data_IF_421451532810
#
_entry.id   IF_421451532810
#
_cell.length_a   1.000
_cell.length_b   1.000
_cell.length_c   1.000
_cell.angle_alpha   90.00
_cell.angle_beta   90.00
_cell.angle_gamma   90.00
#
_symmetry.space_group_name_H-M   'P 1'
#
loop_
_entity.id
_entity.type
_entity.pdbx_description
1 polymer ?
#
# COMPACT_ATOMS: atom_id res chain seq x y z
N UNK A 1 -32.34 20.39 55.03
CA UNK A 1 -32.64 19.41 55.30
C UNK A 1 -32.93 18.57 53.74
N UNK A 2 -31.80 18.47 53.06
CA UNK A 2 -31.23 16.91 53.04
C UNK A 2 -32.40 16.50 52.30
N UNK A 3 -32.60 15.62 50.82
CA UNK A 3 -31.85 14.78 49.95
C UNK A 3 -31.97 15.23 48.78
N UNK A 4 -32.24 14.66 47.75
CA UNK A 4 -30.67 13.96 47.36
C UNK A 4 -30.18 13.53 45.30
N UNK A 5 -29.09 13.79 45.26
CA UNK A 5 -29.17 13.49 43.46
C UNK A 5 -29.26 12.14 43.22
N UNK A 6 -29.73 12.06 41.97
CA UNK A 6 -29.94 10.68 41.69
C UNK A 6 -29.16 11.07 39.67
N UNK A 7 -28.15 10.69 39.94
CA UNK A 7 -27.90 10.55 38.60
C UNK A 7 -28.04 9.48 38.14
N UNK A 8 -28.63 9.25 36.93
CA UNK A 8 -28.96 8.42 35.89
C UNK A 8 -27.24 8.19 35.21
N UNK A 9 -26.37 7.13 35.49
CA UNK A 9 -25.17 6.42 35.61
C UNK A 9 -25.03 5.46 34.49
N UNK A 10 -25.64 5.73 33.59
CA UNK A 10 -25.78 4.83 32.13
C UNK A 10 -24.49 4.53 31.64
N UNK A 11 -23.75 3.06 32.05
CA UNK A 11 -22.46 2.81 31.99
C UNK A 11 -22.70 2.09 30.52
N UNK A 12 -22.34 2.96 29.68
CA UNK A 12 -22.13 2.23 28.42
C UNK A 12 -21.13 1.58 28.54
N UNK A 13 -21.43 -0.10 28.99
CA UNK A 13 -20.48 -0.58 28.44
C UNK A 13 -20.05 -1.17 27.00
N UNK A 14 -19.63 -0.51 26.30
CA UNK A 14 -18.64 -0.54 24.92
C UNK A 14 -18.12 -2.16 24.67
N UNK A 15 -19.01 -3.06 24.40
CA UNK A 15 -18.27 -4.27 24.01
C UNK A 15 -18.63 -4.27 23.02
N UNK A 16 -17.38 -3.26 22.65
CA UNK A 16 -17.52 -3.11 20.56
C UNK A 16 -16.17 -4.31 20.21
N UNK A 17 -16.88 -5.45 19.75
CA UNK A 17 -16.53 -6.71 19.28
C UNK A 17 -15.33 -6.61 18.39
N UNK A 18 -13.96 -5.78 18.98
CA UNK A 18 -12.55 -5.98 17.97
C UNK A 18 -12.49 -7.36 18.00
N UNK A 19 -12.67 -8.07 16.89
CA UNK A 19 -12.07 -9.15 16.59
C UNK A 19 -10.59 -9.50 17.64
N UNK A 20 -10.78 -9.88 18.61
CA UNK A 20 -9.13 -10.15 19.48
C UNK A 20 -8.10 -10.43 18.25
N UNK A 21 -7.23 -9.54 17.86
CA UNK A 21 -5.81 -9.66 17.21
C UNK A 21 -5.36 -9.85 18.46
N UNK A 22 -4.62 -10.63 18.62
CA UNK A 22 -3.41 -10.92 19.71
C UNK A 22 -2.81 -9.87 20.20
N UNK A 23 -1.85 -9.69 20.69
CA UNK A 23 -0.84 -9.00 20.85
C UNK A 23 -1.36 -7.88 21.97
N UNK A 24 -0.69 -6.69 22.33
CA UNK A 24 -1.04 -5.73 23.12
C UNK A 24 -1.09 -4.94 22.63
N UNK A 25 -2.19 -3.80 22.70
CA UNK A 25 -2.58 -2.17 21.36
C UNK A 25 -1.15 -1.74 21.29
N UNK A 26 0.08 -1.50 22.45
CA UNK A 26 1.37 -0.86 21.88
C UNK A 26 2.14 -1.98 20.85
N UNK A 27 2.07 -3.32 20.70
CA UNK A 27 2.61 -4.04 19.94
C UNK A 27 2.10 -3.95 18.45
N UNK A 28 0.40 -3.91 18.84
CA UNK A 28 -0.05 -3.88 16.85
C UNK A 28 0.53 -2.80 16.63
N UNK A 29 0.39 -1.67 17.42
CA UNK A 29 0.63 -0.19 16.63
C UNK A 29 2.13 -0.37 16.32
N UNK A 30 3.31 -0.64 17.02
CA UNK A 30 4.22 -1.14 17.09
C UNK A 30 5.00 -1.75 15.84
N UNK A 31 4.17 -2.87 15.23
CA UNK A 31 3.89 -3.69 14.36
C UNK A 31 3.37 -3.11 12.62
N UNK A 32 2.89 -2.06 12.91
CA UNK A 32 2.04 -1.38 11.70
C UNK A 32 3.07 -1.54 10.79
N UNK A 33 4.29 -0.81 10.52
CA UNK A 33 4.80 -0.87 9.11
C UNK A 33 4.65 -2.53 8.15
N UNK A 34 4.22 -3.37 8.69
CA UNK A 34 4.52 -4.67 8.70
C UNK A 34 3.17 -5.09 7.46
N UNK A 35 1.75 -4.18 8.61
CA UNK A 35 0.50 -4.23 7.61
C UNK A 35 0.94 -3.87 6.39
N UNK A 36 1.30 -4.13 5.30
CA UNK A 36 1.75 -3.34 3.97
C UNK A 36 1.53 -3.93 2.26
N UNK A 37 0.76 -3.53 1.51
CA UNK A 37 1.23 -4.03 0.25
C UNK A 37 2.44 -3.39 -0.56
N UNK A 38 3.09 -3.81 -1.41
CA UNK A 38 4.04 -3.38 -2.55
C UNK A 38 4.02 -3.52 -3.31
N UNK A 39 3.47 -2.41 -4.22
CA UNK A 39 3.28 -2.29 -5.55
C UNK A 39 4.60 -1.83 -6.33
N UNK A 40 5.17 -2.70 -7.31
CA UNK A 40 5.96 -2.19 -7.46
C UNK A 40 6.01 -2.04 -9.08
N UNK A 41 6.16 -1.12 -10.27
CA UNK A 41 5.63 -1.40 -11.71
C UNK A 41 7.02 -1.03 -12.69
N UNK A 42 6.98 -1.57 -13.20
CA UNK A 42 8.16 -1.90 -14.54
C UNK A 42 7.48 -1.59 -15.82
N UNK A 43 8.15 -0.89 -16.67
CA UNK A 43 7.76 -0.10 -17.82
C UNK A 43 8.88 0.77 -18.84
N UNK A 44 8.38 1.74 -19.87
CA UNK A 44 9.46 2.26 -20.21
C UNK A 44 8.53 3.53 -20.55
N UNK A 45 9.93 4.48 -20.99
CA UNK A 45 9.56 6.05 -21.51
C UNK A 45 10.06 6.14 -22.77
N UNK A 46 9.71 6.78 -23.61
CA UNK A 46 10.29 7.39 -24.64
C UNK A 46 11.41 8.42 -24.13
N UNK A 47 12.23 8.21 -24.66
CA UNK A 47 14.02 8.92 -24.66
C UNK A 47 13.76 9.99 -25.86
N UNK A 48 14.04 11.40 -25.67
CA UNK A 48 13.96 12.27 -26.64
C UNK A 48 15.55 11.50 -27.46
N UNK A 49 15.42 11.94 -29.14
CA UNK A 49 16.71 11.55 -29.55
C UNK A 49 17.53 12.79 -29.19
N UNK A 50 18.75 12.26 -28.92
CA UNK A 50 20.24 13.22 -29.02
C UNK A 50 19.99 15.03 -29.68
N UNK A 51 19.98 15.85 -29.39
CA UNK A 51 20.07 16.96 -30.06
C UNK A 51 21.14 16.61 -31.18
N UNK A 52 20.65 16.66 -32.39
CA UNK A 52 21.58 16.72 -33.65
C UNK A 52 22.56 17.26 -33.57
N UNK A 53 23.74 16.64 -34.05
CA UNK A 53 24.85 18.08 -34.51
C UNK A 53 25.00 18.41 -35.85
N UNK A 54 25.02 19.91 -36.32
CA UNK A 54 24.95 20.95 -37.11
C UNK A 54 25.24 19.78 -38.89
N UNK A 55 24.23 19.45 -39.56
CA UNK A 55 24.80 18.57 -40.97
C UNK A 55 24.33 16.83 -41.02
N UNK A 56 23.62 16.25 -40.07
CA UNK A 56 23.40 14.98 -39.29
C UNK A 56 21.82 15.24 -38.78
N UNK A 57 21.24 13.90 -39.87
CA UNK A 57 19.61 14.32 -39.27
C UNK A 57 19.16 13.36 -37.90
N UNK A 58 18.35 14.27 -37.65
CA UNK A 58 17.67 13.54 -36.44
C UNK A 58 17.74 12.11 -36.11
N UNK A 59 17.97 11.94 -35.00
CA UNK A 59 18.18 10.31 -34.06
C UNK A 59 16.66 10.13 -33.99
N UNK A 60 16.37 8.44 -34.23
CA UNK A 60 15.00 7.83 -33.81
C UNK A 60 14.88 8.09 -32.10
N UNK A 61 13.52 8.31 -31.49
CA UNK A 61 13.45 7.88 -30.18
C UNK A 61 13.77 7.22 -29.32
N UNK A 62 14.48 7.01 -28.44
CA UNK A 62 15.20 5.62 -27.60
C UNK A 62 13.72 5.39 -26.50
N UNK A 63 14.00 4.46 -25.97
CA UNK A 63 13.35 3.75 -24.73
C UNK A 63 14.14 3.91 -23.54
N UNK A 64 13.56 4.36 -22.32
CA UNK A 64 14.37 4.14 -21.20
C UNK A 64 13.11 3.50 -20.28
N UNK A 65 14.55 2.45 -19.45
CA UNK A 65 13.48 1.78 -18.33
C UNK A 65 13.27 2.33 -16.87
N UNK A 66 11.66 2.52 -16.84
CA UNK A 66 11.38 3.16 -15.89
C UNK A 66 11.37 2.14 -14.79
N UNK A 67 11.37 2.04 -13.35
CA UNK A 67 11.03 1.35 -12.60
C UNK A 67 10.48 2.16 -11.25
N UNK A 68 9.08 2.01 -10.18
CA UNK A 68 8.93 2.65 -9.56
C UNK A 68 8.08 1.34 -8.78
N UNK A 69 8.06 1.83 -7.10
CA UNK A 69 7.75 1.18 -6.13
C UNK A 69 6.77 2.43 -5.26
N UNK A 70 5.73 1.35 -4.69
CA UNK A 70 4.65 2.75 -3.49
C UNK A 70 4.46 1.12 -2.68
N UNK A 71 4.15 1.85 -1.49
CA UNK A 71 4.17 1.20 -0.22
C UNK A 71 2.81 1.50 0.46
N UNK A 72 2.05 0.93 0.33
CA UNK A 72 0.61 1.13 0.91
C UNK A 72 0.39 -0.03 2.18
N UNK A 73 0.83 1.12 2.92
CA UNK A 73 1.02 0.50 4.88
C UNK A 73 0.60 1.33 5.58
N UNK A 74 0.43 0.35 6.95
CA UNK A 74 -0.15 0.91 8.06
C UNK A 74 -1.26 1.11 8.48
N UNK A 75 -1.60 1.96 9.88
CA UNK A 75 -2.91 2.52 9.95
C UNK A 75 -4.14 3.34 9.25
N UNK A 76 -2.92 3.54 7.98
CA UNK A 76 -3.87 4.63 7.26
C UNK A 76 -4.27 4.58 5.80
N UNK A 77 -3.92 2.39 5.58
CA UNK A 77 -4.41 2.14 4.52
C UNK A 77 -5.15 0.94 5.09
N UNK A 78 -4.96 0.18 6.28
CA UNK A 78 -5.67 -0.87 6.64
C UNK A 78 -5.67 -1.20 7.93
N UNK A 79 -7.22 -1.25 8.62
CA UNK A 79 -7.07 -1.67 10.03
C UNK A 79 -6.72 -3.08 10.52
N UNK A 80 -5.92 -3.08 11.71
CA UNK A 80 -5.32 -4.47 12.07
C UNK A 80 -6.53 -5.81 11.46
N UNK A 81 -6.07 -6.62 11.06
CA UNK A 81 -6.52 -7.22 10.54
C UNK A 81 -7.87 -7.60 9.46
N UNK A 82 -7.69 -6.45 9.10
CA UNK A 82 -8.96 -5.80 8.01
C UNK A 82 -8.26 -6.15 6.23
N UNK A 83 -9.49 -6.00 5.42
CA UNK A 83 -8.80 -5.97 4.14
C UNK A 83 -9.50 -4.88 3.05
N UNK A 84 -10.15 -3.83 4.44
CA UNK A 84 -10.98 -2.67 3.75
C UNK A 84 -9.71 -1.50 3.25
N UNK A 85 -9.72 -1.37 2.05
CA UNK A 85 -8.53 -0.28 1.84
C UNK A 85 -8.99 1.27 2.16
N UNK A 86 -8.40 1.77 3.06
CA UNK A 86 -8.73 2.92 3.52
C UNK A 86 -8.45 4.33 2.42
N UNK A 87 -8.62 5.79 2.63
CA UNK A 87 -8.24 6.57 2.01
C UNK A 87 -7.17 6.98 1.89
N UNK A 88 -6.22 6.99 3.14
CA UNK A 88 -4.32 7.21 3.30
C UNK A 88 -3.84 5.84 1.92
N UNK A 89 -4.54 4.71 2.07
CA UNK A 89 -3.99 4.09 0.48
C UNK A 89 -4.37 3.91 -0.29
N UNK A 90 -5.74 4.38 -0.83
CA UNK A 90 -5.67 5.13 -1.94
C UNK A 90 -5.01 6.20 -2.46
N UNK A 91 -4.97 7.14 -1.35
CA UNK A 91 -3.89 8.55 -1.49
C UNK A 91 -2.96 7.88 -2.29
N UNK A 92 -2.03 7.45 -2.01
CA UNK A 92 -0.69 6.67 -2.46
C UNK A 92 -0.30 5.68 -3.84
N UNK A 93 -1.88 4.85 -4.07
CA UNK A 93 -1.90 4.42 -5.18
C UNK A 93 -2.45 5.38 -6.11
N UNK A 94 -3.26 6.34 -5.65
CA UNK A 94 -3.71 7.73 -6.91
C UNK A 94 -2.43 8.64 -7.35
N UNK A 95 -1.86 8.97 -6.15
CA UNK A 95 -0.50 9.47 -6.38
C UNK A 95 0.51 8.55 -7.46
N UNK A 96 0.53 7.09 -7.35
CA UNK A 96 1.42 5.98 -8.53
C UNK A 96 0.63 6.33 -9.70
N UNK A 97 -0.66 6.05 -9.86
CA UNK A 97 -1.15 6.36 -11.14
C UNK A 97 -0.90 7.86 -11.69
N UNK A 98 -1.10 8.83 -11.29
CA UNK A 98 -0.88 10.41 -11.64
C UNK A 98 0.94 10.35 -11.74
N UNK A 99 1.62 9.59 -11.47
CA UNK A 99 2.91 9.53 -11.73
C UNK A 99 3.70 8.68 -13.24
N UNK A 100 2.37 7.57 -13.08
CA UNK A 100 2.77 6.78 -14.49
C UNK A 100 2.02 7.68 -15.53
N UNK A 101 0.77 8.32 -15.51
CA UNK A 101 0.58 9.10 -16.50
C UNK A 101 1.37 10.47 -16.60
N UNK A 102 1.74 10.80 -16.00
CA UNK A 102 2.04 12.58 -16.27
C UNK A 102 4.13 12.86 -15.89
N UNK A 103 4.20 11.40 -14.66
CA UNK A 103 6.01 11.52 -14.63
C UNK A 103 5.95 11.82 -13.29
N UNK A 104 7.29 12.45 -13.08
CA UNK A 104 7.43 13.18 -11.67
C UNK A 104 8.80 13.39 -11.70
N UNK A 105 8.98 14.90 -10.28
CA UNK A 105 9.99 15.61 -10.57
C UNK A 105 10.36 16.53 -11.88
N UNK A 106 11.37 16.19 -12.60
CA UNK A 106 11.57 17.06 -13.73
C UNK A 106 11.48 16.65 -14.80
N UNK A 107 11.19 15.05 -14.58
CA UNK A 107 11.02 14.48 -16.00
C UNK A 107 9.07 14.25 -16.24
N UNK A 108 8.71 14.53 -16.88
CA UNK A 108 6.79 15.10 -17.02
C UNK A 108 6.41 13.90 -18.18
N UNK A 109 7.68 13.04 -18.30
CA UNK A 109 7.03 11.92 -19.35
C UNK A 109 6.17 10.54 -18.94
N UNK A 110 5.10 10.16 -19.54
CA UNK A 110 4.57 9.05 -19.33
C UNK A 110 4.95 7.59 -19.10
N UNK A 111 4.86 6.95 -18.08
CA UNK A 111 5.20 5.62 -18.56
C UNK A 111 4.47 4.63 -19.21
N UNK A 112 4.86 3.77 -20.40
CA UNK A 112 4.47 3.17 -20.72
C UNK A 112 4.61 1.38 -19.49
N UNK A 113 3.46 0.90 -18.85
CA UNK A 113 3.41 0.13 -17.98
C UNK A 113 3.34 -1.23 -18.36
N UNK A 114 4.43 -2.25 -18.03
CA UNK A 114 4.95 -3.09 -18.68
C UNK A 114 4.71 -4.62 -17.70
N UNK A 115 4.86 -4.28 -16.52
CA UNK A 115 4.50 -5.32 -15.27
C UNK A 115 3.86 -4.42 -14.32
N UNK A 116 3.59 -4.84 -13.22
CA UNK A 116 2.77 -4.77 -12.12
C UNK A 116 3.23 -5.52 -10.97
N UNK A 117 3.62 -5.87 -10.11
CA UNK A 117 4.02 -7.08 -8.98
C UNK A 117 3.47 -6.33 -7.95
N UNK A 118 2.43 -7.00 -6.93
CA UNK A 118 1.43 -6.35 -6.16
C UNK A 118 1.61 -7.32 -4.72
N UNK A 119 2.40 -7.46 -3.67
CA UNK A 119 2.95 -8.17 -2.36
C UNK A 119 2.81 -7.47 -1.36
N UNK A 120 1.22 -8.69 -1.00
CA UNK A 120 0.76 -8.49 0.45
C UNK A 120 1.65 -8.64 1.40
N UNK A 121 1.95 -8.08 2.63
CA UNK A 121 2.34 -8.66 3.78
C UNK A 121 1.65 -8.30 5.00
N UNK A 122 1.78 -8.95 6.17
CA UNK A 122 0.51 -9.04 7.09
C UNK A 122 1.93 -8.72 8.90
N UNK A 123 1.50 -8.70 9.58
CA UNK A 123 2.02 -8.71 10.71
C UNK A 123 3.01 -9.81 11.64
N UNK A 124 3.37 -10.27 12.20
CA UNK A 124 3.59 -11.44 13.15
C UNK A 124 2.32 -11.91 13.99
N UNK A 125 1.54 -10.87 14.62
CA UNK A 125 0.16 -11.07 15.64
C UNK A 125 -0.59 -11.39 14.44
N UNK A 126 -1.12 -10.74 12.97
CA UNK A 126 -1.81 -11.09 11.99
C UNK A 126 -1.73 -12.55 11.29
N UNK A 127 -0.19 -12.92 11.30
CA UNK A 127 0.41 -14.26 10.66
C UNK A 127 0.01 -14.90 11.89
N UNK A 128 -0.22 -15.36 13.42
CA UNK A 128 -0.25 -15.78 14.37
C UNK A 128 -2.03 -16.16 14.34
N UNK A 129 -2.51 -15.41 14.15
CA UNK A 129 -4.23 -15.38 14.50
C UNK A 129 -4.65 -16.80 13.39
N UNK A 130 -3.99 -16.92 12.44
CA UNK A 130 -4.51 -17.60 11.63
C UNK A 130 -5.29 -17.29 10.09
N UNK A 131 -5.15 -16.43 10.29
CA UNK A 131 -5.70 -16.21 8.75
C UNK A 131 -5.39 -16.37 7.47
N UNK A 132 -5.65 -17.35 7.12
CA UNK A 132 -4.85 -17.80 5.92
C UNK A 132 -5.20 -17.09 4.99
N UNK A 133 -4.73 -16.16 4.17
CA UNK A 133 -4.98 -15.19 2.60
C UNK A 133 -4.66 -14.11 3.10
N UNK A 134 -4.81 -13.40 4.63
CA UNK A 134 -5.13 -12.00 4.73
C UNK A 134 -4.09 -10.93 3.96
N UNK A 135 -2.89 -11.42 3.83
CA UNK A 135 -2.01 -10.54 3.00
C UNK A 135 -2.56 -10.77 1.45
N UNK A 136 -2.64 -12.01 0.92
CA UNK A 136 -3.15 -12.19 -0.76
C UNK A 136 -4.25 -11.04 -0.57
N UNK A 137 -5.07 -11.10 -0.04
CA UNK A 137 -7.07 -10.60 0.09
C UNK A 137 -5.90 -9.04 -0.09
N UNK A 138 -5.53 -8.88 0.51
CA UNK A 138 -4.74 -7.16 0.66
C UNK A 138 -4.50 -6.60 -0.74
N UNK A 139 -3.40 -7.77 -1.30
CA UNK A 139 -3.02 -7.33 -2.50
C UNK A 139 -4.17 -7.51 -3.37
N UNK A 140 -4.57 -8.43 -3.95
CA UNK A 140 -6.26 -8.09 -4.51
C UNK A 140 -6.91 -7.22 -4.67
N UNK A 141 -7.33 -6.67 -3.30
CA UNK A 141 -7.95 -5.49 -2.76
C UNK A 141 -7.13 -4.27 -3.96
N UNK A 142 -5.79 -4.25 -3.65
CA UNK A 142 -4.48 -2.95 -4.10
C UNK A 142 -4.80 -3.30 -5.90
N UNK A 143 -4.71 -4.59 -6.81
CA UNK A 143 -4.75 -5.10 -7.67
C UNK A 143 -6.32 -4.36 -8.69
N UNK A 144 -7.12 -4.63 -8.30
CA UNK A 144 -8.59 -4.33 -8.18
C UNK A 144 -8.75 -2.78 -8.07
N UNK A 145 -8.56 -1.81 -7.34
CA UNK A 145 -8.16 -0.69 -7.01
C UNK A 145 -7.29 0.25 -8.66
N UNK A 146 -6.09 -0.39 -8.86
CA UNK A 146 -6.17 -0.18 -9.78
C UNK A 146 -6.18 -0.60 -11.24
N UNK A 147 -7.30 -1.61 -11.33
CA UNK A 147 -7.59 -1.73 -12.44
C UNK A 147 -8.59 -1.03 -12.22
N UNK A 148 -9.49 -0.43 -11.17
CA UNK A 148 -10.38 0.59 -11.11
C UNK A 148 -9.83 2.06 -11.95
N UNK A 149 -8.55 2.15 -11.68
CA UNK A 149 -7.81 3.68 -12.26
C UNK A 149 -7.59 3.24 -13.83
N UNK A 150 -7.62 2.06 -14.00
CA UNK A 150 -7.40 2.24 -15.67
C UNK A 150 -5.94 1.48 -15.75
N UNK A 151 -5.52 0.60 -14.97
CA UNK A 151 -3.79 -0.10 -15.01
C UNK A 151 -4.64 -1.55 -15.61
N UNK A 152 -3.78 -1.87 -16.80
CA UNK A 152 -4.31 -2.83 -17.33
C UNK A 152 -4.09 -4.44 -16.50
N UNK A 153 -5.35 -4.90 -15.96
CA UNK A 153 -5.25 -6.28 -15.67
C UNK A 153 -4.20 -7.49 -15.99
N UNK A 154 -4.08 -7.56 -16.88
CA UNK A 154 -2.84 -8.53 -17.38
C UNK A 154 -1.19 -8.25 -17.23
N UNK A 155 -1.16 -6.67 -17.27
CA UNK A 155 -0.02 -6.79 -16.79
C UNK A 155 0.15 -7.10 -15.00
N UNK A 156 -0.56 -7.14 -14.67
CA UNK A 156 -0.64 -7.08 -13.12
C UNK A 156 0.03 -8.96 -12.49
N UNK A 157 0.71 -8.95 -11.25
CA UNK A 157 0.93 -10.41 -10.41
C UNK A 157 0.72 -10.06 -9.42
N UNK A 158 0.04 -11.05 -8.56
CA UNK A 158 -0.20 -10.72 -7.10
C UNK A 158 0.19 -11.33 -6.08
N UNK A 159 0.71 -11.38 -4.89
CA UNK A 159 1.14 -12.60 -4.12
C UNK A 159 1.13 -12.43 -2.92
N UNK A 160 0.63 -13.49 -1.64
CA UNK A 160 1.17 -13.10 -0.17
C UNK A 160 2.45 -13.77 -0.01
N UNK A 161 2.33 -12.85 1.08
CA UNK A 161 4.23 -13.12 1.17
C UNK A 161 3.97 -13.59 2.99
N UNK A 162 3.10 -13.01 3.94
CA UNK A 162 3.19 -13.68 5.05
C UNK A 162 3.83 -12.29 5.57
N UNK A 163 4.23 -12.88 7.19
CA UNK A 163 4.94 -11.86 7.97
C UNK A 163 6.74 -12.10 7.55
N UNK A 164 6.75 -12.78 6.60
CA UNK A 164 8.33 -13.00 6.09
C UNK A 164 8.93 -12.43 5.54
N UNK A 165 9.29 -11.14 5.48
CA UNK A 165 9.57 -10.26 4.95
C UNK A 165 9.48 -8.89 6.18
N UNK A 166 9.66 -8.43 7.55
CA UNK A 166 9.09 -7.75 8.28
C UNK A 166 10.49 -6.53 7.67
N UNK A 167 9.24 -4.99 7.98
CA UNK A 167 10.00 -3.99 7.77
C UNK A 167 11.31 -3.62 9.49
N UNK A 168 12.22 -3.28 9.03
CA UNK A 168 13.14 -3.22 10.42
C UNK A 168 12.52 -1.57 10.81
N UNK A 169 11.61 -1.87 12.38
CA UNK A 169 11.49 -1.09 12.57
C UNK A 169 12.46 -0.11 14.02
N UNK A 170 12.38 1.11 14.30
CA UNK A 170 13.21 2.02 14.92
C UNK A 170 13.03 1.66 16.48
N UNK A 171 12.35 1.12 16.76
CA UNK A 171 11.95 0.55 18.08
C UNK A 171 11.83 -0.58 18.46
N UNK A 172 12.49 -1.59 18.80
CA UNK A 172 12.02 -3.29 19.24
C UNK A 172 10.53 -3.43 19.48
N UNK A 173 10.09 -3.83 18.60
CA UNK A 173 8.65 -4.25 18.73
C UNK A 173 8.44 -5.37 19.16
N UNK A 174 8.87 -5.47 20.93
CA UNK A 174 8.77 -6.70 21.70
C UNK A 174 7.42 -6.74 22.72
N UNK A 175 7.67 -7.69 23.31
CA UNK A 175 5.79 -8.06 24.42
C UNK A 175 6.09 -7.64 25.04
#
# INVERSE_FOLDING_TARGET
MKKSALACAVAAALLSGCATIGGSPELVECLQPNRRVTVEVGGTKVKPPPKPKPGAQPGKPGREVAQMRVLVQGNSAWDPGGTVLKDGGKAELDKLVKTLAEGAGRDKRPTTVGSVIIAGHIDRIEAADGKNSLDEDRAKVVKDYLVSKGVDSKLMFWEGKDDKDPVPVTKFCQD
#
